data_IF_037443367863
#
_entry.id   IF_037443367863
#
_cell.length_a   1.000
_cell.length_b   1.000
_cell.length_c   1.000
_cell.angle_alpha   90.00
_cell.angle_beta   90.00
_cell.angle_gamma   90.00
#
_symmetry.space_group_name_H-M   'P 1'
#
loop_
_entity.id
_entity.type
_entity.pdbx_description
1 polymer ?
#
# COMPACT_ATOMS: atom_id res chain seq x y z
N UNK A 1 46.73 -20.77 -10.86
CA UNK A 1 47.73 -19.18 -11.35
C UNK A 1 46.18 -18.91 -12.61
N UNK A 2 45.28 -18.29 -12.09
CA UNK A 2 44.44 -17.33 -13.63
C UNK A 2 44.29 -16.11 -13.29
N UNK A 3 44.68 -15.19 -13.47
CA UNK A 3 44.60 -13.90 -13.42
C UNK A 3 43.20 -13.21 -13.76
N UNK A 4 42.18 -12.95 -13.82
CA UNK A 4 41.32 -12.19 -14.41
C UNK A 4 41.90 -10.65 -14.71
N UNK A 5 42.23 -10.71 -15.98
CA UNK A 5 42.32 -9.39 -16.31
C UNK A 5 41.15 -8.24 -16.01
N UNK A 6 41.03 -7.22 -15.34
CA UNK A 6 40.24 -7.00 -14.81
C UNK A 6 40.13 -5.36 -16.29
N UNK A 7 39.52 -5.52 -16.98
CA UNK A 7 39.29 -4.68 -17.96
C UNK A 7 39.02 -3.11 -17.94
N UNK A 8 39.97 -1.97 -17.98
CA UNK A 8 40.01 -0.85 -17.77
C UNK A 8 39.33 -0.09 -18.13
N UNK A 9 37.84 0.46 -17.70
CA UNK A 9 36.86 0.81 -18.38
C UNK A 9 37.45 2.20 -18.53
N UNK A 10 38.07 3.09 -19.61
CA UNK A 10 38.53 4.00 -20.31
C UNK A 10 37.39 5.07 -20.01
N UNK A 11 36.97 5.62 -19.30
CA UNK A 11 36.21 6.85 -19.27
C UNK A 11 36.17 7.32 -20.31
N UNK A 12 34.75 7.85 -21.16
CA UNK A 12 34.68 8.25 -22.54
C UNK A 12 34.91 9.78 -22.30
N UNK A 13 35.99 10.34 -23.52
CA UNK A 13 36.68 11.57 -23.63
C UNK A 13 35.53 12.75 -24.21
N UNK A 14 35.65 13.85 -23.62
CA UNK A 14 34.63 14.84 -23.75
C UNK A 14 34.49 14.92 -25.06
N UNK A 15 35.25 14.67 -26.12
CA UNK A 15 34.75 14.77 -27.35
C UNK A 15 33.81 13.05 -28.11
N UNK A 16 33.95 12.41 -26.96
CA UNK A 16 33.45 11.12 -27.32
C UNK A 16 32.13 11.16 -26.56
N UNK A 17 31.62 12.66 -25.12
CA UNK A 17 30.67 12.44 -24.70
C UNK A 17 29.59 13.54 -25.16
N UNK A 18 30.50 14.76 -26.09
CA UNK A 18 29.55 15.43 -27.13
C UNK A 18 29.12 14.96 -28.22
N UNK A 19 29.40 13.68 -28.89
CA UNK A 19 29.49 13.23 -29.97
C UNK A 19 27.96 12.39 -29.75
N UNK A 20 28.17 11.64 -28.71
CA UNK A 20 26.87 10.85 -27.82
C UNK A 20 25.72 11.66 -27.40
N UNK A 21 26.18 13.31 -26.86
CA UNK A 21 24.88 13.95 -26.57
C UNK A 21 24.24 14.47 -28.00
N UNK A 22 25.11 15.16 -28.60
CA UNK A 22 24.56 15.43 -30.15
C UNK A 22 23.84 14.10 -30.70
N UNK A 23 24.85 13.29 -30.39
CA UNK A 23 23.45 12.39 -31.49
C UNK A 23 22.18 11.60 -30.77
N UNK A 24 22.33 11.94 -29.65
CA UNK A 24 21.13 11.53 -29.22
C UNK A 24 20.11 12.64 -29.36
N UNK A 25 20.35 13.91 -29.19
CA UNK A 25 19.76 15.05 -29.69
C UNK A 25 19.60 15.11 -30.91
N UNK A 26 19.76 14.94 -31.77
CA UNK A 26 19.33 14.38 -33.52
C UNK A 26 18.53 13.45 -33.38
N UNK A 27 18.68 12.56 -33.13
CA UNK A 27 17.70 11.43 -33.11
C UNK A 27 16.46 11.48 -32.23
N UNK A 28 16.53 12.25 -31.17
CA UNK A 28 15.08 12.89 -30.44
C UNK A 28 14.39 14.17 -31.32
N UNK A 29 15.41 14.84 -32.13
CA UNK A 29 14.84 16.11 -33.00
C UNK A 29 14.01 15.05 -34.36
N UNK A 30 14.57 13.82 -34.63
CA UNK A 30 14.23 13.38 -35.84
C UNK A 30 13.07 12.57 -35.84
N UNK A 31 12.81 12.45 -34.69
CA UNK A 31 11.71 11.44 -34.00
C UNK A 31 10.27 12.01 -34.95
N UNK A 32 9.32 11.58 -35.83
CA UNK A 32 8.35 12.16 -35.88
C UNK A 32 7.60 12.22 -34.46
N UNK A 33 7.06 13.53 -34.40
CA UNK A 33 5.82 14.23 -33.21
C UNK A 33 4.80 13.34 -33.34
N UNK A 34 4.50 12.54 -32.41
CA UNK A 34 2.95 12.09 -32.28
C UNK A 34 2.01 13.10 -33.07
N UNK A 35 1.26 12.59 -33.84
CA UNK A 35 0.19 13.46 -34.51
C UNK A 35 -0.52 13.84 -33.45
N UNK A 36 -1.03 15.56 -32.94
CA UNK A 36 -1.62 15.66 -31.84
C UNK A 36 -3.39 15.13 -32.33
N UNK A 37 -4.05 14.31 -30.92
CA UNK A 37 -5.20 13.82 -31.07
C UNK A 37 -6.03 14.63 -31.13
N UNK A 38 -7.31 14.54 -32.31
CA UNK A 38 -8.27 15.34 -32.44
C UNK A 38 -9.34 15.45 -31.38
N UNK A 39 -10.53 16.07 -31.53
CA UNK A 39 -11.45 15.94 -30.29
C UNK A 39 -12.36 14.67 -30.05
N UNK A 40 -12.31 13.90 -31.77
CA UNK A 40 -13.08 12.73 -31.57
C UNK A 40 -12.15 11.41 -31.01
N UNK A 41 -10.83 11.72 -31.11
CA UNK A 41 -9.83 10.70 -30.77
C UNK A 41 -10.05 10.97 -29.19
N UNK A 42 -10.36 11.89 -28.54
CA UNK A 42 -10.73 11.87 -27.07
C UNK A 42 -11.92 11.56 -26.62
N UNK A 43 -12.69 11.29 -27.62
CA UNK A 43 -14.38 11.22 -27.63
C UNK A 43 -14.04 9.82 -27.46
N UNK A 44 -13.58 9.01 -28.16
CA UNK A 44 -13.34 7.27 -28.32
C UNK A 44 -12.74 7.00 -27.29
N UNK A 45 -11.55 7.94 -26.92
CA UNK A 45 -10.74 7.20 -25.96
C UNK A 45 -11.97 7.56 -24.32
N UNK A 46 -12.33 8.26 -24.22
CA UNK A 46 -13.40 8.57 -22.88
C UNK A 46 -14.38 7.27 -23.20
N UNK A 47 -14.83 6.95 -23.64
CA UNK A 47 -15.49 5.80 -24.47
C UNK A 47 -14.68 4.69 -23.57
N UNK A 48 -13.57 4.30 -23.88
CA UNK A 48 -13.32 3.10 -23.58
C UNK A 48 -12.21 3.25 -22.34
N UNK A 49 -12.02 4.19 -21.48
CA UNK A 49 -11.95 4.46 -20.69
C UNK A 49 -13.22 4.41 -19.03
N UNK A 50 -13.95 4.48 -19.50
CA UNK A 50 -15.30 4.47 -19.13
C UNK A 50 -15.69 2.53 -19.29
N UNK A 51 -15.14 1.94 -20.24
CA UNK A 51 -15.60 0.18 -20.01
C UNK A 51 -14.37 -0.72 -19.92
N UNK A 52 -12.82 0.01 -19.52
CA UNK A 52 -11.39 -0.13 -19.15
C UNK A 52 -11.35 -0.57 -17.65
N UNK A 53 -11.74 -1.09 -16.87
CA UNK A 53 -11.32 -1.44 -15.68
C UNK A 53 -9.45 -1.33 -15.58
N UNK A 54 -9.23 -0.28 -14.93
CA UNK A 54 -7.80 -0.55 -14.78
C UNK A 54 -7.41 -1.29 -13.66
N UNK A 55 -6.67 -2.75 -13.83
CA UNK A 55 -6.44 -2.90 -12.71
C UNK A 55 -5.06 -2.69 -11.73
N UNK A 56 -5.29 -2.37 -10.36
CA UNK A 56 -3.86 -1.55 -9.72
C UNK A 56 -3.10 -2.91 -10.19
N UNK A 57 -1.69 -1.92 -10.19
CA UNK A 57 -0.36 -2.47 -10.38
C UNK A 57 0.05 -2.48 -9.02
N UNK A 58 -0.46 -2.90 -8.06
CA UNK A 58 -0.33 -3.15 -6.82
C UNK A 58 0.92 -3.85 -6.06
N UNK A 59 1.65 -3.02 -5.24
CA UNK A 59 2.88 -3.25 -4.17
C UNK A 59 2.82 -4.32 -3.90
N UNK A 60 4.43 -5.85 -3.50
CA UNK A 60 4.12 -6.59 -3.11
C UNK A 60 3.49 -6.80 -2.00
N UNK A 61 3.91 -5.67 -1.08
CA UNK A 61 3.51 -5.32 0.47
C UNK A 61 1.56 -5.31 0.59
N UNK A 62 1.44 -4.49 -0.43
CA UNK A 62 -0.08 -4.63 -0.59
C UNK A 62 -1.29 -5.77 -0.85
N UNK A 63 -0.16 -6.78 -1.05
CA UNK A 63 -0.58 -8.24 -1.88
C UNK A 63 -0.62 -9.24 -0.27
N UNK A 64 0.57 -8.87 0.01
CA UNK A 64 0.62 -9.49 1.27
C UNK A 64 -0.77 -9.10 2.14
N UNK A 65 -0.28 -7.87 2.05
CA UNK A 65 -1.23 -6.63 3.38
C UNK A 65 -2.99 -7.73 3.31
N UNK A 66 -3.43 -7.46 1.82
CA UNK A 66 -4.61 -7.98 1.53
C UNK A 66 -4.88 -9.76 2.04
N UNK A 67 -3.81 -10.40 1.47
CA UNK A 67 -3.92 -11.81 1.93
C UNK A 67 -4.19 -11.85 3.57
N UNK A 68 -2.91 -11.37 4.31
CA UNK A 68 -3.33 -11.57 5.91
C UNK A 68 -4.50 -11.05 6.24
N UNK A 69 -4.87 -10.45 5.38
CA UNK A 69 -6.29 -9.50 6.37
C UNK A 69 -7.37 -10.16 5.54
N UNK A 70 -7.49 -10.66 4.50
CA UNK A 70 -8.56 -11.85 4.05
C UNK A 70 -8.65 -13.28 4.72
N UNK A 71 -7.32 -13.43 5.14
CA UNK A 71 -7.10 -14.71 5.95
C UNK A 71 -8.10 -14.93 7.62
N UNK A 72 -7.86 -12.83 7.88
CA UNK A 72 -8.58 -12.50 8.84
C UNK A 72 -9.96 -12.91 9.07
N UNK A 73 -10.41 -12.27 8.15
CA UNK A 73 -11.77 -11.88 7.61
C UNK A 73 -12.25 -13.58 7.27
N UNK A 74 -11.80 -14.50 6.60
CA UNK A 74 -12.01 -15.67 6.56
C UNK A 74 -12.29 -16.31 7.97
N UNK A 75 -11.37 -16.77 8.64
CA UNK A 75 -11.84 -17.17 10.00
C UNK A 75 -12.95 -16.41 11.11
N UNK A 76 -13.08 -15.57 10.84
CA UNK A 76 -14.30 -14.02 11.35
C UNK A 76 -15.94 -14.87 10.66
N UNK A 77 -15.77 -15.04 9.56
CA UNK A 77 -17.11 -15.84 8.81
C UNK A 77 -17.17 -17.12 9.14
N UNK A 78 -15.74 -17.86 9.28
CA UNK A 78 -16.34 -19.41 9.88
C UNK A 78 -16.66 -19.11 11.64
N UNK A 79 -16.30 -18.65 12.18
CA UNK A 79 -17.05 -18.06 13.42
C UNK A 79 -17.96 -17.69 13.50
N UNK A 80 -18.64 -16.91 12.76
CA UNK A 80 -19.97 -16.61 12.57
C UNK A 80 -21.07 -17.89 11.79
N UNK A 81 -20.46 -18.62 11.26
CA UNK A 81 -20.95 -19.73 10.65
C UNK A 81 -21.30 -19.13 8.81
N UNK A 82 -21.01 -18.78 8.38
CA UNK A 82 -21.23 -18.11 7.25
C UNK A 82 -19.83 -18.42 5.92
N UNK A 83 -20.49 -19.41 5.26
CA UNK A 83 -19.63 -19.94 4.36
C UNK A 83 -19.13 -19.11 3.17
N UNK A 84 -20.16 -18.14 2.53
CA UNK A 84 -19.71 -17.15 1.23
C UNK A 84 -18.95 -15.86 1.66
N UNK A 85 -17.32 -16.34 2.29
CA UNK A 85 -16.83 -15.14 2.72
C UNK A 85 -16.51 -14.01 1.73
N UNK A 86 -16.54 -13.76 0.16
CA UNK A 86 -16.33 -13.02 -0.30
C UNK A 86 -17.81 -11.72 -0.21
N UNK A 87 -18.91 -12.98 -0.30
CA UNK A 87 -20.41 -11.92 -0.23
C UNK A 87 -20.52 -11.63 0.94
N UNK A 88 -20.10 -12.00 2.63
CA UNK A 88 -19.95 -11.58 3.45
C UNK A 88 -19.24 -10.05 3.40
N UNK A 89 -18.17 -9.89 2.52
CA UNK A 89 -17.73 -8.56 2.42
C UNK A 89 -18.08 -7.34 1.39
N UNK A 90 -19.17 -8.22 0.37
CA UNK A 90 -19.62 -7.37 -0.14
C UNK A 90 -21.15 -6.61 0.57
N UNK A 91 -21.92 -7.05 1.27
CA UNK A 91 -22.50 -6.76 2.12
C UNK A 91 -22.18 -6.15 3.71
N UNK A 92 -20.90 -6.11 3.60
CA UNK A 92 -20.35 -5.69 4.92
C UNK A 92 -21.10 -4.87 5.34
N UNK A 93 -21.50 -4.54 6.21
CA UNK A 93 -21.94 -2.54 6.86
C UNK A 93 -20.64 -2.67 7.77
N UNK A 94 -20.80 -1.19 8.99
CA UNK A 94 -20.38 -0.55 9.70
C UNK A 94 -20.47 -1.83 10.90
N UNK A 95 -21.02 -2.63 11.09
CA UNK A 95 -21.73 -3.15 12.14
C UNK A 95 -20.73 -4.23 12.45
N UNK A 96 -20.62 -5.38 11.04
CA UNK A 96 -19.87 -6.27 11.08
C UNK A 96 -18.27 -5.67 11.06
N UNK A 97 -18.10 -4.88 10.19
CA UNK A 97 -16.69 -4.18 10.44
C UNK A 97 -16.30 -3.96 11.74
N UNK A 98 -17.16 -3.37 12.97
CA UNK A 98 -17.04 -3.25 14.07
C UNK A 98 -16.96 -4.82 14.88
N UNK A 99 -17.66 -5.47 15.18
CA UNK A 99 -17.41 -7.21 15.41
C UNK A 99 -16.46 -7.90 14.78
N UNK A 100 -15.99 -7.78 13.70
CA UNK A 100 -14.67 -8.25 13.42
C UNK A 100 -13.34 -7.65 13.60
N UNK A 101 -13.17 -6.01 14.09
CA UNK A 101 -12.28 -5.50 14.63
C UNK A 101 -12.24 -6.23 16.19
N UNK A 102 -13.33 -6.14 17.07
CA UNK A 102 -14.00 -6.61 18.05
C UNK A 102 -13.13 -8.56 18.03
N UNK A 103 -13.60 -9.46 17.20
CA UNK A 103 -12.96 -10.14 17.15
C UNK A 103 -11.38 -10.54 16.57
N UNK A 104 -10.75 -9.58 15.91
CA UNK A 104 -9.21 -9.87 15.96
C UNK A 104 -8.48 -9.60 17.69
N UNK A 105 -9.29 -8.49 18.36
CA UNK A 105 -8.44 -8.10 19.69
C UNK A 105 -8.05 -9.00 20.62
N UNK A 106 -10.04 -10.06 20.39
CA UNK A 106 -10.05 -11.16 20.94
C UNK A 106 -9.26 -12.29 21.11
N UNK A 107 -9.69 -13.06 19.41
CA UNK A 107 -8.75 -14.28 18.76
C UNK A 107 -7.72 -14.38 18.34
N UNK A 108 -7.27 -12.82 17.64
CA UNK A 108 -5.47 -12.94 17.36
C UNK A 108 -4.78 -11.96 18.81
N UNK A 109 -5.00 -11.73 19.56
CA UNK A 109 -4.12 -11.52 20.75
C UNK A 109 -3.42 -10.23 20.53
N UNK A 110 -3.85 -9.31 20.02
CA UNK A 110 -3.77 -8.23 19.88
C UNK A 110 -3.69 -7.26 20.85
N UNK A 111 -2.24 -6.92 21.32
CA UNK A 111 -2.48 -5.74 22.31
C UNK A 111 -1.84 -4.32 22.22
N UNK A 112 -1.67 -3.98 20.58
CA UNK A 112 -1.38 -2.61 20.18
C UNK A 112 -2.41 -1.93 19.49
N UNK A 113 -2.68 -0.45 19.91
CA UNK A 113 -3.79 -0.12 19.01
C UNK A 113 -3.23 -0.17 17.66
N UNK A 114 -2.12 0.25 17.16
CA UNK A 114 -1.43 0.62 16.05
C UNK A 114 -1.77 -0.48 15.20
N UNK A 115 -1.62 -1.32 15.42
CA UNK A 115 -1.75 -2.99 15.03
C UNK A 115 -3.35 -3.36 14.39
N UNK A 116 -4.32 -3.13 15.52
CA UNK A 116 -5.87 -2.92 14.93
C UNK A 116 -6.11 -2.04 14.26
N UNK A 117 -5.58 -0.89 14.46
CA UNK A 117 -5.82 0.58 13.51
C UNK A 117 -5.13 0.45 11.68
N UNK A 118 -4.26 -0.19 11.73
CA UNK A 118 -3.69 -0.91 10.53
C UNK A 118 -4.21 -2.34 10.41
N UNK A 119 -4.89 -2.83 10.90
CA UNK A 119 -6.12 -4.19 10.10
C UNK A 119 -7.24 -3.41 9.76
N UNK A 120 -8.00 -2.49 10.22
CA UNK A 120 -8.74 -1.46 9.91
C UNK A 120 -8.20 -1.17 8.09
N UNK A 121 -7.09 -0.26 8.13
CA UNK A 121 -6.95 -0.21 7.01
C UNK A 121 -6.55 -1.10 5.79
N UNK A 122 -6.05 -2.37 6.26
CA UNK A 122 -5.73 -3.38 5.31
C UNK A 122 -7.32 -3.68 4.77
N UNK A 123 -8.46 -3.90 5.80
CA UNK A 123 -9.90 -3.94 5.59
C UNK A 123 -10.30 -3.35 4.59
N UNK A 124 -10.35 -1.90 4.77
CA UNK A 124 -10.72 -1.38 3.74
C UNK A 124 -10.11 -1.20 2.82
N UNK A 125 -8.81 -1.55 2.21
CA UNK A 125 -8.23 -1.71 0.68
C UNK A 125 -8.90 -3.01 0.40
N UNK A 126 -9.26 -4.47 1.07
CA UNK A 126 -9.48 -5.05 0.68
C UNK A 126 -11.48 -5.06 -0.12
N UNK A 127 -12.17 -4.60 1.30
CA UNK A 127 -13.19 -4.08 0.69
C UNK A 127 -13.35 -3.35 -0.79
N UNK A 128 -12.31 -2.01 -1.11
CA UNK A 128 -12.13 -1.35 -1.91
C UNK A 128 -12.36 -2.53 -3.18
N UNK A 129 -11.26 -3.68 -2.84
CA UNK A 129 -10.53 -4.49 -4.36
C UNK A 129 -12.05 -5.24 -4.40
N UNK A 130 -12.91 -5.63 -3.52
CA UNK A 130 -13.75 -6.61 -3.60
C UNK A 130 -14.90 -5.85 -4.29
N UNK A 131 -15.42 -5.04 -3.84
CA UNK A 131 -16.56 -4.31 -4.43
C UNK A 131 -16.56 -2.98 -5.21
N UNK A 132 -14.90 -3.16 -5.34
CA UNK A 132 -15.03 -1.54 -6.66
C UNK A 132 -15.17 -0.13 -6.11
N UNK A 133 -15.53 -0.01 -4.79
CA UNK A 133 -15.99 1.07 -4.38
C UNK A 133 -15.24 1.34 -2.90
N UNK A 134 -15.10 2.61 -2.21
CA UNK A 134 -14.37 2.45 -0.82
C UNK A 134 -15.85 2.18 -0.22
N UNK A 135 -15.29 1.71 1.40
CA UNK A 135 -16.71 1.85 2.45
C UNK A 135 -16.70 3.27 2.82
N UNK A 136 -17.44 3.68 2.85
CA UNK A 136 -18.37 4.83 2.96
C UNK A 136 -17.93 5.52 4.39
N UNK A 137 -17.72 6.70 3.94
CA UNK A 137 -17.14 7.45 4.57
C UNK A 137 -17.16 7.57 6.18
N UNK A 138 -18.50 8.32 6.62
CA UNK A 138 -18.88 8.11 7.54
C UNK A 138 -19.04 6.97 8.19
N UNK A 139 -19.34 6.02 7.56
CA UNK A 139 -18.92 4.13 8.40
C UNK A 139 -17.63 4.29 9.40
N UNK A 140 -17.01 4.30 7.80
CA UNK A 140 -15.57 4.44 8.23
C UNK A 140 -14.92 5.28 9.34
N UNK A 141 -15.33 5.90 9.71
CA UNK A 141 -15.34 7.72 10.95
C UNK A 141 -15.67 6.70 11.96
N UNK A 142 -16.97 6.16 12.01
CA UNK A 142 -18.09 5.69 13.05
C UNK A 142 -16.85 4.66 13.68
N UNK A 143 -16.33 3.75 12.58
CA UNK A 143 -15.44 2.19 12.92
C UNK A 143 -14.52 2.45 13.65
N UNK A 144 -14.00 3.74 13.71
CA UNK A 144 -12.62 4.17 13.78
C UNK A 144 -12.82 4.75 15.26
N UNK A 145 -13.98 5.55 15.54
CA UNK A 145 -14.06 5.88 16.83
C UNK A 145 -14.84 4.56 17.64
N UNK A 146 -15.18 3.78 17.22
CA UNK A 146 -15.64 2.35 17.80
C UNK A 146 -13.70 1.98 18.05
N UNK A 147 -13.31 1.82 17.54
CA UNK A 147 -11.82 1.28 17.76
C UNK A 147 -11.09 2.17 19.03
N UNK A 148 -11.05 3.51 18.57
CA UNK A 148 -10.68 4.34 19.57
C UNK A 148 -11.18 4.64 20.80
N UNK A 149 -12.48 4.78 21.19
CA UNK A 149 -12.60 4.67 22.31
C UNK A 149 -12.73 3.63 23.25
N UNK A 150 -14.35 2.49 22.41
CA UNK A 150 -14.57 0.98 22.66
C UNK A 150 -13.53 -0.05 23.05
N UNK A 151 -12.89 -0.30 21.54
CA UNK A 151 -11.87 -1.47 21.61
C UNK A 151 -10.77 -1.32 22.68
N UNK A 152 -10.08 0.07 22.83
CA UNK A 152 -8.88 0.57 23.08
C UNK A 152 -9.36 0.55 24.60
N UNK A 153 -9.98 0.56 25.26
CA UNK A 153 -10.55 0.45 26.52
C UNK A 153 -10.82 -0.66 26.87
N UNK A 154 -11.72 -1.92 26.38
CA UNK A 154 -11.69 -2.87 27.07
C UNK A 154 -11.02 -3.62 27.02
N UNK A 155 -10.56 -4.04 25.78
CA UNK A 155 -8.64 -4.93 25.51
C UNK A 155 -7.89 -4.08 26.04
N UNK A 156 -7.91 -2.67 26.38
CA UNK A 156 -6.71 -2.10 26.86
C UNK A 156 -5.27 -1.94 26.34
N UNK A 157 -5.70 -1.35 25.16
CA UNK A 157 -4.65 -1.79 23.94
C UNK A 157 -3.69 -0.67 24.06
N UNK A 158 -2.17 -1.01 23.79
CA UNK A 158 -1.26 -0.17 24.29
C UNK A 158 -1.40 0.99 23.25
N UNK A 159 -1.28 2.23 23.37
CA UNK A 159 -0.78 3.08 22.50
C UNK A 159 0.67 3.23 22.73
N UNK A 160 1.81 3.39 21.78
CA UNK A 160 2.68 3.88 21.86
C UNK A 160 3.12 4.98 21.66
N UNK A 161 3.00 5.63 22.83
CA UNK A 161 3.25 7.08 23.09
C UNK A 161 5.32 6.72 22.91
N UNK A 162 5.78 6.44 22.18
CA UNK A 162 7.13 6.44 22.36
C UNK A 162 7.86 7.47 21.29
N UNK A 163 8.04 8.45 21.53
CA UNK A 163 9.13 9.67 20.52
C UNK A 163 10.43 8.30 20.86
N UNK A 164 10.41 8.41 19.89
CA UNK A 164 12.36 7.29 19.65
C UNK A 164 13.17 8.27 20.00
N UNK A 165 13.55 8.41 22.05
CA UNK A 165 14.37 9.01 21.96
C UNK A 165 15.48 9.19 20.62
N UNK A 166 15.20 10.65 20.37
CA UNK A 166 16.53 10.60 19.47
C UNK A 166 17.55 10.89 20.20
N UNK A 167 18.59 10.32 19.94
CA UNK A 167 20.17 9.77 20.32
C UNK A 167 20.36 11.42 20.08
N UNK A 168 21.01 12.25 20.58
CA UNK A 168 21.70 13.88 19.89
C UNK A 168 23.28 12.84 19.59
N UNK A 169 23.69 14.08 18.88
CA UNK A 169 25.20 13.68 18.86
C UNK A 169 26.07 13.41 20.23
N UNK A 170 25.85 13.76 20.75
CA UNK A 170 26.15 13.53 22.25
C UNK A 170 26.27 12.24 22.99
N UNK A 171 25.06 11.68 22.60
CA UNK A 171 24.88 9.97 23.20
C UNK A 171 25.95 9.26 22.28
N UNK A 172 25.82 9.58 21.18
CA UNK A 172 26.68 8.93 19.96
C UNK A 172 28.73 8.31 20.71
N UNK A 173 28.93 10.16 20.94
CA UNK A 173 30.31 10.43 21.00
C UNK A 173 30.20 9.25 22.47
N UNK A 174 29.92 9.46 23.75
CA UNK A 174 29.49 8.62 24.25
C UNK A 174 29.92 6.86 24.49
N UNK A 175 29.49 6.52 23.47
CA UNK A 175 29.17 4.61 22.83
C UNK A 175 30.60 4.47 22.04
N UNK A 176 31.59 5.65 21.95
CA UNK A 176 32.58 5.47 21.02
C UNK A 176 33.92 5.59 21.74
N UNK A 177 33.95 5.61 22.87
CA UNK A 177 35.25 6.15 23.99
C UNK A 177 34.87 4.87 25.04
N UNK A 178 34.05 3.70 25.08
CA UNK A 178 34.15 2.32 25.95
C UNK A 178 35.35 1.73 24.63
#
# INVERSE_FOLDING_TARGET
MSTRRMANRQLPTPKQNMIHFVTKRTRHAQQPKKPKRTAEDYRVMGQELNTKSQKPKDAEATKENVRGIWRKWSKFCAFRGVDDVRGAIQQCDKATTMLFLCFICENCKVKAFNSVHQYLLQFKQLYNQVNGCHMDTNDAKEVFKYLDATLADEFKLRRTMKAKPVLGADDILLLTHL
#
